data_IF_411253694986
#
_entry.id   IF_411253694986
#
_cell.length_a   1.000
_cell.length_b   1.000
_cell.length_c   1.000
_cell.angle_alpha   90.00
_cell.angle_beta   90.00
_cell.angle_gamma   90.00
#
_symmetry.space_group_name_H-M   'P 1'
#
loop_
_entity.id
_entity.type
_entity.pdbx_description
1 polymer ?
#
# COMPACT_ATOMS: atom_id res chain seq x y z
N UNK A 1 -4.27 13.59 56.51
CA UNK A 1 -3.46 14.18 55.35
C UNK A 1 -3.33 13.16 54.15
N UNK A 2 -4.30 12.36 53.27
CA UNK A 2 -3.65 11.80 52.03
C UNK A 2 -3.26 12.61 50.66
N UNK A 3 -2.47 12.40 50.68
CA UNK A 3 -1.45 12.51 49.73
C UNK A 3 -1.68 11.75 48.19
N UNK A 4 -2.77 12.78 47.42
CA UNK A 4 -3.11 11.92 46.07
C UNK A 4 -1.75 12.04 44.77
N UNK A 5 -1.34 11.12 45.21
CA UNK A 5 -0.05 10.61 44.16
C UNK A 5 -0.99 10.73 43.19
N UNK A 6 -1.39 11.08 41.92
CA UNK A 6 -2.15 11.08 40.85
C UNK A 6 -1.36 11.62 39.32
N UNK A 7 -0.23 12.24 39.27
CA UNK A 7 0.09 12.80 38.52
C UNK A 7 1.77 12.51 37.78
N UNK A 8 1.55 11.13 37.83
CA UNK A 8 3.11 10.60 37.21
C UNK A 8 2.29 9.69 36.18
N UNK A 9 1.28 9.48 35.68
CA UNK A 9 0.58 8.22 34.87
C UNK A 9 0.85 9.20 33.62
N UNK A 10 0.58 10.01 33.24
CA UNK A 10 0.51 10.87 32.23
C UNK A 10 1.53 10.78 31.18
N UNK A 11 2.45 10.52 31.47
CA UNK A 11 4.14 10.52 30.50
C UNK A 11 3.82 9.72 29.34
N UNK A 12 3.32 8.89 29.52
CA UNK A 12 3.70 7.83 28.21
C UNK A 12 2.50 7.91 27.20
N UNK A 13 1.84 8.93 27.21
CA UNK A 13 0.69 8.42 25.72
C UNK A 13 1.49 9.14 24.71
N UNK A 14 2.20 10.08 24.55
CA UNK A 14 3.06 10.23 23.39
C UNK A 14 3.40 9.12 22.51
N UNK A 15 4.42 8.18 22.97
CA UNK A 15 4.98 7.52 22.82
C UNK A 15 4.14 6.00 22.53
N UNK A 16 2.92 6.17 22.47
CA UNK A 16 1.67 5.06 21.94
C UNK A 16 0.96 5.19 20.35
N UNK A 17 1.68 7.31 20.10
CA UNK A 17 0.78 7.46 18.62
C UNK A 17 1.89 7.48 17.46
N UNK A 18 3.20 6.71 17.93
CA UNK A 18 4.02 6.29 16.89
C UNK A 18 3.93 5.09 16.20
N UNK A 19 2.98 3.93 16.77
CA UNK A 19 2.90 3.06 16.52
C UNK A 19 1.62 2.66 15.32
N UNK A 20 0.58 3.88 15.55
CA UNK A 20 -0.32 3.55 14.89
C UNK A 20 -0.41 3.85 13.42
N UNK A 21 0.94 3.92 13.08
CA UNK A 21 1.19 4.91 10.83
C UNK A 21 1.40 4.12 10.20
N UNK A 22 1.18 2.30 11.05
CA UNK A 22 1.71 1.62 9.52
C UNK A 22 1.26 1.07 8.66
N UNK A 23 0.06 0.99 8.31
CA UNK A 23 -0.71 0.59 7.45
C UNK A 23 -1.35 0.73 5.94
N UNK A 24 -1.24 2.63 5.77
CA UNK A 24 -2.28 2.95 5.09
C UNK A 24 -1.38 3.29 3.73
N UNK A 25 0.06 2.49 3.26
CA UNK A 25 0.61 3.02 2.07
C UNK A 25 1.18 2.02 1.11
N UNK A 26 0.06 0.58 0.98
CA UNK A 26 0.30 -0.07 0.03
C UNK A 26 0.01 0.25 -1.31
N UNK A 27 1.46 1.34 -2.14
CA UNK A 27 1.26 1.53 -3.41
C UNK A 27 -0.02 0.86 -4.73
N UNK A 28 -0.93 1.11 -4.95
CA UNK A 28 -1.43 0.78 -6.10
C UNK A 28 -1.08 1.66 -7.44
N UNK A 29 -0.38 0.77 -8.30
CA UNK A 29 0.02 1.37 -9.53
C UNK A 29 -0.48 0.30 -10.93
N UNK A 30 -0.02 1.03 -11.63
CA UNK A 30 -0.64 1.10 -13.56
C UNK A 30 0.69 0.11 -13.99
N UNK A 31 0.92 -1.21 -14.74
CA UNK A 31 1.63 -1.41 -15.51
C UNK A 31 1.23 -2.19 -16.83
N UNK A 32 1.80 -2.13 -17.97
CA UNK A 32 1.86 -2.02 -19.56
C UNK A 32 3.35 -2.32 -19.77
N UNK A 33 2.28 -3.12 -20.86
CA UNK A 33 4.01 -3.13 -22.19
C UNK A 33 3.97 -2.56 -22.96
N UNK A 34 5.09 -1.68 -23.53
CA UNK A 34 4.59 -0.67 -25.02
C UNK A 34 4.96 -1.49 -25.98
N UNK A 35 5.32 -1.11 -27.55
CA UNK A 35 6.05 -1.03 -28.54
C UNK A 35 7.26 -1.43 -28.90
N UNK A 36 8.24 -1.52 -27.71
CA UNK A 36 9.35 -1.80 -27.42
C UNK A 36 9.75 -2.92 -26.25
N UNK A 37 8.48 -3.80 -26.57
CA UNK A 37 8.26 -4.72 -24.82
C UNK A 37 8.51 -4.16 -23.85
N UNK A 38 8.88 -3.02 -23.51
CA UNK A 38 9.03 -2.55 -21.86
C UNK A 38 8.12 -2.51 -21.22
N UNK A 39 8.76 -3.26 -19.85
CA UNK A 39 7.32 -2.94 -19.02
C UNK A 39 7.63 -1.70 -17.94
N UNK A 40 6.40 -0.94 -18.36
CA UNK A 40 6.19 0.53 -17.64
C UNK A 40 5.71 0.25 -16.28
N UNK A 41 5.55 1.27 -15.21
CA UNK A 41 5.02 1.14 -14.18
C UNK A 41 4.35 2.77 -14.19
N UNK A 42 3.47 3.36 -13.70
CA UNK A 42 3.08 4.36 -13.11
C UNK A 42 1.90 4.76 -11.67
N UNK A 43 1.48 5.69 -11.26
CA UNK A 43 0.50 5.73 -10.39
C UNK A 43 -1.19 5.91 -11.44
N UNK A 44 -0.53 6.52 -12.25
CA UNK A 44 -2.03 7.21 -13.49
C UNK A 44 -2.03 5.40 -14.91
N UNK A 45 -2.82 5.26 -14.91
CA UNK A 45 -3.12 4.46 -16.13
C UNK A 45 -2.99 5.34 -17.44
N UNK A 46 -2.10 4.83 -18.22
CA UNK A 46 -1.75 5.36 -19.41
C UNK A 46 -2.76 5.34 -20.60
N UNK A 47 -2.47 6.39 -21.35
CA UNK A 47 -3.73 6.62 -22.37
C UNK A 47 -2.96 5.86 -23.72
N UNK A 48 -3.92 4.93 -24.54
CA UNK A 48 -3.72 4.30 -25.70
C UNK A 48 -3.02 2.93 -25.47
N UNK A 49 -2.51 2.72 -23.98
CA UNK A 49 -1.97 1.15 -23.61
C UNK A 49 -3.24 0.14 -22.81
N UNK A 50 -2.96 -1.07 -23.07
CA UNK A 50 -3.25 -1.66 -22.12
C UNK A 50 -2.99 -2.58 -20.93
N UNK A 51 -3.24 -1.31 -19.83
CA UNK A 51 -2.69 -1.57 -18.42
C UNK A 51 -3.51 -2.57 -17.36
N UNK A 52 -2.88 -3.02 -16.95
CA UNK A 52 -3.25 -4.00 -15.51
C UNK A 52 -3.15 -3.21 -13.96
N UNK A 53 -3.85 -2.73 -13.67
CA UNK A 53 -3.98 -2.29 -12.13
C UNK A 53 -3.76 -3.48 -11.12
N UNK A 54 -2.28 -3.00 -10.11
CA UNK A 54 -2.22 -3.64 -9.87
C UNK A 54 -2.23 -3.26 -8.20
N UNK A 55 -2.76 -4.08 -6.87
CA UNK A 55 -3.30 -3.44 -5.65
C UNK A 55 -2.61 -4.59 -4.99
N UNK A 56 -2.37 -4.07 -3.41
CA UNK A 56 -1.92 -4.59 -2.22
C UNK A 56 -2.14 -6.48 -2.42
N UNK A 57 -3.26 -6.63 -2.67
CA UNK A 57 -3.83 -7.71 -2.76
C UNK A 57 -3.36 -8.92 -3.98
N UNK A 58 -2.97 -8.05 -4.97
CA UNK A 58 -2.21 -8.97 -5.85
C UNK A 58 -0.59 -9.06 -5.66
N UNK A 59 -0.22 -10.48 -4.97
CA UNK A 59 1.49 -10.82 -4.57
C UNK A 59 1.96 -10.90 -6.14
N UNK A 60 3.29 -9.86 -5.79
CA UNK A 60 4.33 -9.83 -6.60
C UNK A 60 4.77 -11.20 -7.43
N UNK A 61 4.88 -11.10 -8.28
CA UNK A 61 5.19 -12.35 -9.24
C UNK A 61 3.90 -13.47 -9.61
N UNK A 62 2.27 -13.19 -9.03
CA UNK A 62 1.58 -14.06 -9.56
C UNK A 62 0.81 -13.39 -10.67
N UNK A 63 1.27 -13.71 -11.95
CA UNK A 63 -0.07 -13.17 -13.21
C UNK A 63 -1.41 -14.26 -12.57
N UNK A 64 -2.02 -12.99 -12.55
CA UNK A 64 -3.84 -13.23 -12.49
C UNK A 64 -3.81 -13.75 -13.88
N UNK A 65 -4.28 -15.17 -13.69
CA UNK A 65 -4.40 -16.28 -14.85
C UNK A 65 -5.61 -15.79 -15.33
N UNK A 66 -4.91 -15.03 -16.54
CA UNK A 66 -5.87 -15.04 -18.12
C UNK A 66 -6.76 -16.30 -18.06
N UNK A 67 -8.08 -16.64 -17.80
CA UNK A 67 -8.66 -17.48 -18.13
C UNK A 67 -8.69 -17.36 -20.04
N UNK A 68 -7.95 -18.56 -20.34
CA UNK A 68 -7.89 -18.78 -21.72
C UNK A 68 -9.01 -19.13 -22.25
N UNK A 69 -10.28 -18.43 -23.29
CA UNK A 69 -11.34 -18.93 -23.85
C UNK A 69 -11.05 -20.12 -24.28
N UNK A 70 -11.50 -21.20 -23.99
CA UNK A 70 -11.78 -22.12 -24.20
C UNK A 70 -12.47 -22.62 -25.93
#
# INVERSE_FOLDING_TARGET
MRKLKLFNQLKALPLLAIFAVSSAFAAEYYTWVDENGVTNYSQRSPEGYSAEHITESQRFGRRKLEKQPV
#
